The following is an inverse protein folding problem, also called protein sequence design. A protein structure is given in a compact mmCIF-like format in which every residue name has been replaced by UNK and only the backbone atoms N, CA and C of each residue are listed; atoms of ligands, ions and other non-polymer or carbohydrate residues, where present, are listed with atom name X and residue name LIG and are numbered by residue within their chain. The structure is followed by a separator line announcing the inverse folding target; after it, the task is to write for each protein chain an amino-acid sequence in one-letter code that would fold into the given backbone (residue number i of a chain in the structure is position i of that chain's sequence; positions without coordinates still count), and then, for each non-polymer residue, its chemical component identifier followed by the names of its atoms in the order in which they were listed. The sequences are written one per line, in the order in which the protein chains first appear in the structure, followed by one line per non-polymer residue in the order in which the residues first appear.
data_IF_019202075168
#
_entry.id   IF_019202075168
#
_cell.length_a   1.000
_cell.length_b   1.000
_cell.length_c   1.000
_cell.angle_alpha   90.00
_cell.angle_beta   90.00
_cell.angle_gamma   90.00
#
_symmetry.space_group_name_H-M   'P 1'
#
loop_
_entity.id
_entity.type
_entity.pdbx_description
1 polymer ?
#
# COMPACT_ATOMS: atom_id res chain seq x y z
N UNK A 1 -25.95 13.56 30.52
CA UNK A 1 -25.60 11.91 29.21
C UNK A 1 -24.77 13.14 28.25
N UNK A 2 -23.28 12.45 28.37
CA UNK A 2 -22.17 13.42 27.26
C UNK A 2 -21.69 12.47 26.77
N UNK A 3 -22.70 13.07 25.23
CA UNK A 3 -22.00 12.42 23.84
C UNK A 3 -20.84 13.06 23.80
N UNK A 4 -19.97 11.59 23.62
CA UNK A 4 -18.55 11.89 23.36
C UNK A 4 -18.59 11.17 21.73
N UNK A 5 -18.66 12.58 20.69
CA UNK A 5 -18.58 12.31 19.47
C UNK A 5 -17.29 11.84 18.73
N UNK A 6 -16.78 10.80 19.29
CA UNK A 6 -15.64 10.23 18.41
C UNK A 6 -15.19 11.18 17.42
N UNK A 7 -14.75 12.31 16.87
CA UNK A 7 -14.18 12.76 15.50
C UNK A 7 -12.59 11.28 15.12
N UNK A 8 -13.46 10.68 14.65
CA UNK A 8 -12.81 9.07 13.80
C UNK A 8 -12.17 10.25 12.98
N UNK A 9 -11.37 11.77 13.20
CA UNK A 9 -9.94 11.96 12.05
C UNK A 9 -9.74 10.88 11.25
N UNK A 10 -10.23 10.09 10.14
CA UNK A 10 -9.45 9.29 9.53
C UNK A 10 -7.96 9.77 8.95
N UNK A 11 -7.02 9.29 9.46
CA UNK A 11 -5.60 10.33 9.10
C UNK A 11 -5.52 10.20 7.56
N UNK A 12 -5.50 11.23 7.02
CA UNK A 12 -5.42 11.23 5.40
C UNK A 12 -4.14 10.98 4.69
N UNK A 13 -3.73 10.55 3.86
CA UNK A 13 -2.34 9.98 3.44
C UNK A 13 -2.51 10.86 2.19
N UNK A 14 -1.01 11.83 1.58
CA UNK A 14 -1.19 12.97 0.42
C UNK A 14 0.07 11.80 0.07
N UNK A 15 0.12 11.69 -1.54
CA UNK A 15 1.29 11.26 -2.42
C UNK A 15 1.47 12.78 -3.24
N UNK A 16 2.44 13.58 -3.05
CA UNK A 16 2.57 14.76 -3.96
C UNK A 16 4.03 15.35 -3.91
N UNK A 17 4.61 15.49 -5.39
CA UNK A 17 5.59 16.17 -5.49
C UNK A 17 7.10 15.42 -4.95
N UNK A 18 7.07 13.95 -5.06
CA UNK A 18 8.08 12.93 -4.39
C UNK A 18 8.12 12.95 -2.61
N UNK A 19 6.99 13.71 -2.00
CA UNK A 19 6.94 13.61 -1.14
C UNK A 19 5.12 12.96 -0.26
N UNK A 20 5.75 12.29 0.48
CA UNK A 20 4.16 11.57 1.73
C UNK A 20 4.51 12.23 2.87
N UNK A 21 2.58 12.66 2.57
CA UNK A 21 2.25 13.44 3.93
C UNK A 21 1.27 12.85 4.37
N UNK A 22 1.19 12.33 5.81
CA UNK A 22 0.50 11.96 6.77
C UNK A 22 -0.20 13.18 7.93
N UNK A 23 -1.72 13.49 7.43
CA UNK A 23 -2.51 14.68 8.35
C UNK A 23 -1.70 15.68 8.09
N UNK A 24 -1.09 16.53 6.77
CA UNK A 24 -0.28 17.20 6.55
C UNK A 24 1.04 17.27 6.80
N UNK A 25 1.58 16.23 8.03
CA UNK A 25 3.18 16.17 7.99
C UNK A 25 3.97 15.51 7.12
N UNK A 26 4.38 15.61 6.71
CA UNK A 26 6.03 14.93 5.90
C UNK A 26 6.58 13.98 6.06
N UNK A 27 6.26 12.67 6.29
CA UNK A 27 6.75 11.34 6.96
C UNK A 27 7.96 10.63 5.89
N UNK A 28 7.74 10.67 4.62
CA UNK A 28 8.74 9.80 3.94
C UNK A 28 8.78 10.62 2.42
N UNK A 29 9.77 10.35 2.05
CA UNK A 29 9.77 10.58 0.30
C UNK A 29 9.55 9.10 -0.31
N UNK A 30 9.31 9.77 -1.55
CA UNK A 30 9.31 8.37 -2.66
C UNK A 30 9.24 9.11 -3.65
N UNK A 31 10.24 7.81 -4.67
CA UNK A 31 10.40 7.54 -5.94
C UNK A 31 9.61 6.81 -6.87
N UNK A 32 9.02 7.20 -7.74
CA UNK A 32 8.21 6.18 -8.43
C UNK A 32 8.81 6.00 -10.27
N UNK A 33 9.00 4.94 -10.40
CA UNK A 33 9.76 4.91 -12.15
C UNK A 33 9.30 3.20 -12.03
N UNK A 34 8.13 2.87 -11.77
CA UNK A 34 7.59 1.69 -12.02
C UNK A 34 7.79 0.64 -11.04
N UNK A 35 8.73 1.34 -9.74
CA UNK A 35 8.63 0.57 -8.33
C UNK A 35 8.48 1.84 -7.59
N UNK A 36 7.72 1.67 -6.48
CA UNK A 36 7.89 3.15 -5.71
C UNK A 36 8.58 2.18 -4.60
N UNK A 37 9.77 3.72 -4.18
CA UNK A 37 10.63 3.24 -3.20
C UNK A 37 10.31 4.58 -2.36
N UNK A 38 10.42 3.92 -1.01
CA UNK A 38 9.92 4.37 0.30
C UNK A 38 11.48 5.16 0.95
N UNK A 39 11.76 6.02 1.45
CA UNK A 39 12.49 6.27 2.17
C UNK A 39 12.23 7.76 3.62
N UNK A 40 13.04 7.62 4.51
CA UNK A 40 12.97 8.59 4.99
C UNK A 40 12.93 10.34 4.81
N UNK A 41 12.94 10.92 5.55
CA UNK A 41 13.50 12.23 5.15
C UNK A 41 14.79 12.57 4.67
N UNK A 42 16.12 11.78 5.65
CA UNK A 42 17.25 11.84 5.76
C UNK A 42 17.89 10.77 4.26
N UNK A 43 16.68 10.67 3.31
CA UNK A 43 17.20 9.83 1.97
C UNK A 43 17.35 8.41 2.82
N UNK A 44 17.41 7.60 3.30
CA UNK A 44 17.79 6.68 3.83
C UNK A 44 16.24 5.90 3.63
N UNK A 45 16.63 4.12 2.38
CA UNK A 45 15.68 4.04 1.98
C UNK A 45 15.17 2.63 2.95
N UNK A 46 13.90 2.39 2.85
CA UNK A 46 13.34 2.18 4.17
C UNK A 46 12.29 0.22 3.15
N UNK A 47 11.97 0.90 2.03
CA UNK A 47 10.95 -0.40 1.57
C UNK A 47 10.54 0.00 -0.11
N UNK A 48 10.67 -0.75 -0.60
CA UNK A 48 9.98 -0.80 -1.97
C UNK A 48 8.66 -1.35 -2.45
N UNK A 49 8.09 -1.00 -3.14
CA UNK A 49 6.53 -1.02 -3.66
C UNK A 49 6.69 -1.74 -4.86
N UNK A 50 6.57 -3.00 -5.55
CA UNK A 50 6.82 -3.50 -6.85
C UNK A 50 5.13 -3.46 -7.24
N UNK A 51 4.32 -2.94 -8.02
CA UNK A 51 3.30 -3.37 -8.68
C UNK A 51 2.99 -4.73 -9.74
N UNK A 52 2.56 -5.64 -9.35
CA UNK A 52 2.29 -6.78 -10.38
C UNK A 52 0.78 -6.80 -11.09
N UNK A 53 0.30 -6.94 -11.99
CA UNK A 53 -1.21 -7.07 -12.61
C UNK A 53 -1.71 -8.23 -12.90
N UNK A 54 -2.57 -8.71 -13.33
CA UNK A 54 -3.87 -9.78 -13.52
C UNK A 54 -4.90 -9.11 -14.43
N UNK A 55 -5.81 -10.15 -15.05
CA UNK A 55 -6.77 -9.88 -15.70
C UNK A 55 -7.92 -10.43 -15.39
N UNK A 56 -8.94 -10.11 -14.71
CA UNK A 56 -10.22 -10.74 -14.34
C UNK A 56 -11.38 -10.43 -15.10
N UNK A 57 -12.09 -11.28 -14.88
CA UNK A 57 -13.74 -10.94 -15.72
C UNK A 57 -14.18 -9.45 -14.89
N UNK A 58 -14.54 -8.91 -15.89
CA UNK A 58 -15.35 -7.32 -14.87
C UNK A 58 -17.25 -7.74 -14.88
N UNK A 59 -16.82 -7.31 -13.42
CA UNK A 59 -18.36 -8.04 -12.50
C UNK A 59 -19.07 -7.10 -13.07
N UNK A 60 -19.15 -6.10 -13.61
CA UNK A 60 -20.12 -4.93 -14.42
C UNK A 60 -20.27 -5.22 -15.88
N UNK A 61 -19.34 -5.64 -16.01
CA UNK A 61 -19.60 -6.13 -18.13
C UNK A 61 -21.04 -6.80 -18.04
N UNK A 62 -21.37 -5.68 -19.48
CA UNK A 62 -23.02 -6.08 -19.60
C UNK A 62 -24.02 -5.47 -18.41
N UNK A 63 -24.16 -4.69 -17.70
CA UNK A 63 -25.19 -4.29 -16.76
C UNK A 63 -25.41 -3.04 -17.07
N UNK A 64 -26.45 -2.49 -16.44
CA UNK A 64 -27.06 -1.10 -17.12
C UNK A 64 -25.93 -0.20 -16.72
N UNK A 65 -25.00 0.22 -15.97
CA UNK A 65 -23.90 1.20 -15.81
C UNK A 65 -22.54 1.23 -16.15
N UNK A 66 -22.13 -0.66 -17.34
CA UNK A 66 -21.19 -0.81 -17.99
C UNK A 66 -21.71 -1.67 -19.13
N UNK A 67 -22.65 -1.00 -20.02
CA UNK A 67 -23.14 -2.39 -21.82
C UNK A 67 -21.80 -2.65 -21.99
N UNK A 68 -22.23 -3.60 -22.99
CA UNK A 68 -21.30 -4.43 -23.43
C UNK A 68 -20.26 -3.67 -24.53
N UNK A 69 -21.01 -3.08 -25.28
CA UNK A 69 -20.23 -2.07 -26.00
C UNK A 69 -19.34 -0.69 -25.67
N UNK A 70 -19.39 -0.28 -24.81
CA UNK A 70 -18.53 0.48 -24.42
C UNK A 70 -17.63 0.19 -22.39
N UNK A 71 -17.31 -1.37 -22.51
CA UNK A 71 -17.49 -1.53 -21.28
C UNK A 71 -16.12 -2.77 -21.72
N UNK A 72 -14.81 -2.67 -21.06
CA UNK A 72 -14.13 -3.66 -21.25
C UNK A 72 -14.37 -5.39 -20.41
N UNK A 73 -14.42 -6.56 -21.03
CA UNK A 73 -14.83 -7.48 -20.54
C UNK A 73 -13.96 -8.50 -19.51
N UNK A 74 -12.75 -7.64 -19.37
CA UNK A 74 -11.65 -7.63 -18.29
C UNK A 74 -11.49 -6.64 -17.78
N UNK A 75 -10.73 -6.55 -16.27
CA UNK A 75 -10.37 -5.48 -15.68
C UNK A 75 -9.40 -5.88 -15.32
N UNK A 76 -8.28 -5.50 -14.81
CA UNK A 76 -6.64 -5.42 -14.43
C UNK A 76 -7.12 -4.56 -13.02
N UNK A 77 -6.31 -6.14 -12.28
CA UNK A 77 -6.53 -5.97 -11.02
C UNK A 77 -4.64 -6.28 -10.66
N UNK A 78 -4.52 -4.81 -9.37
CA UNK A 78 -2.86 -5.07 -8.96
C UNK A 78 -2.88 -5.58 -7.81
N UNK A 79 -1.74 -6.24 -7.68
CA UNK A 79 -1.11 -6.71 -6.38
C UNK A 79 0.37 -6.13 -6.54
N UNK A 80 0.73 -5.97 -5.13
CA UNK A 80 1.79 -5.42 -4.60
C UNK A 80 2.94 -6.06 -3.38
N UNK A 81 3.75 -6.08 -4.16
CA UNK A 81 5.05 -6.94 -3.43
C UNK A 81 5.60 -5.68 -2.77
N UNK A 82 5.11 -5.69 -1.09
CA UNK A 82 6.22 -4.80 -0.43
C UNK A 82 7.71 -5.46 -0.17
N UNK A 83 9.27 -5.36 -0.20
CA UNK A 83 10.11 -5.73 0.28
C UNK A 83 10.85 -4.93 1.38
N UNK A 84 10.87 -5.08 2.42
CA UNK A 84 11.73 -4.32 3.60
C UNK A 84 12.91 -4.42 2.79
N UNK A 85 13.84 -3.17 3.12
CA UNK A 85 15.31 -3.58 2.38
C UNK A 85 16.02 -3.80 3.73
N UNK A 86 15.58 -3.28 4.73
CA UNK A 86 16.70 -3.70 6.08
C UNK A 86 16.91 -5.35 6.02
N UNK A 87 16.03 -6.16 6.10
CA UNK A 87 15.99 -7.91 5.98
C UNK A 87 15.53 -8.41 5.10
N UNK A 88 14.92 -7.89 3.66
CA UNK A 88 14.81 -8.50 2.62
C UNK A 88 13.71 -8.98 3.02
N UNK A 89 13.04 -9.15 3.97
CA UNK A 89 11.11 -10.03 4.06
C UNK A 89 10.20 -9.18 2.78
N UNK A 90 9.01 -10.02 2.97
CA UNK A 90 8.70 -9.50 1.64
C UNK A 90 7.12 -9.69 2.32
N UNK A 91 6.44 -8.48 1.57
CA UNK A 91 4.67 -9.10 1.84
C UNK A 91 3.78 -9.14 0.62
N UNK A 92 3.00 -10.00 -0.13
CA UNK A 92 2.11 -9.63 -1.08
C UNK A 92 0.19 -9.00 -0.48
N UNK A 93 -0.11 -8.31 -1.27
CA UNK A 93 -0.97 -7.31 -0.76
C UNK A 93 -2.02 -7.03 -2.26
N UNK A 94 -3.34 -6.35 -2.05
CA UNK A 94 -3.69 -6.08 -2.81
C UNK A 94 -4.72 -4.65 -2.24
N UNK A 95 -4.23 -4.48 -0.79
CA UNK A 95 -4.43 -3.32 -0.28
C UNK A 95 -3.60 -1.92 -1.11
N UNK A 96 -4.20 -0.97 -1.41
CA UNK A 96 -3.69 0.34 -2.04
C UNK A 96 -2.89 1.23 -1.82
N UNK A 97 -1.90 1.38 -2.10
CA UNK A 97 -0.50 1.98 -1.70
C UNK A 97 -0.37 2.98 -0.93
N UNK A 98 -1.64 3.49 -0.77
CA UNK A 98 -1.53 4.67 -0.13
C UNK A 98 -2.06 4.35 1.43
N UNK A 99 -3.23 3.10 1.62
CA UNK A 99 -3.47 2.31 2.55
C UNK A 99 -1.96 1.71 3.01
N UNK A 100 -1.48 1.10 2.16
CA UNK A 100 -0.29 0.43 2.70
C UNK A 100 0.76 1.34 3.47
N UNK A 101 1.47 2.42 2.56
CA UNK A 101 2.06 3.52 3.54
C UNK A 101 1.53 4.27 4.77
N UNK A 102 -0.11 4.49 4.99
CA UNK A 102 -0.49 4.73 6.11
C UNK A 102 -0.88 3.55 7.25
N UNK A 103 -0.45 1.99 6.42
CA UNK A 103 -0.66 1.15 7.89
C UNK A 103 0.77 1.05 8.29
N UNK A 104 1.73 1.31 7.52
CA UNK A 104 3.15 1.18 7.51
C UNK A 104 3.73 2.05 9.06
N UNK A 105 3.27 3.17 8.58
CA UNK A 105 3.43 4.37 9.47
C UNK A 105 2.61 4.37 10.59
N UNK A 106 1.62 3.47 10.45
CA UNK A 106 0.60 3.34 12.21
C UNK A 106 1.43 2.06 12.69
N UNK A 107 2.00 1.31 12.22
CA UNK A 107 2.59 -0.24 12.94
C UNK A 107 3.73 0.78 14.06
N UNK A 108 4.23 1.39 13.19
CA UNK A 108 5.67 2.05 13.88
C UNK A 108 6.63 1.10 13.55
N UNK A 109 6.66 0.43 12.37
CA UNK A 109 8.01 -0.08 11.66
C UNK A 109 8.93 0.33 11.75
N UNK A 110 9.21 1.81 11.35
CA UNK A 110 10.42 2.31 11.29
C UNK A 110 10.46 3.53 12.41
N UNK A 111 11.24 4.07 12.91
CA UNK A 111 11.53 5.01 13.39
C UNK A 111 12.31 6.00 12.70
N UNK A 112 12.30 7.41 13.14
CA UNK A 112 12.74 8.69 12.48
C UNK A 112 14.17 8.14 11.96
N UNK A 113 14.97 7.60 12.52
CA UNK A 113 16.31 7.49 11.65
C UNK A 113 15.86 6.10 10.88
N UNK A 114 15.30 5.45 10.82
CA UNK A 114 14.63 4.39 9.74
C UNK A 114 15.57 3.02 10.73
N UNK A 115 15.30 3.22 11.54
CA UNK A 115 16.04 1.59 12.58
C UNK A 115 14.24 1.43 12.17
N UNK A 116 14.89 -0.10 12.35
CA UNK A 116 13.31 -1.30 11.98
C UNK A 116 13.11 -1.98 13.13
N UNK A 117 11.59 -2.15 13.56
CA UNK A 117 11.43 -3.03 14.47
C UNK A 117 10.77 -4.33 14.08
N UNK A 118 11.78 -5.19 14.19
CA UNK A 118 11.26 -6.59 13.16
C UNK A 118 10.26 -7.00 13.87
N UNK A 119 10.01 -6.77 15.43
CA UNK A 119 9.03 -8.37 15.58
C UNK A 119 7.60 -7.07 15.13
N UNK A 120 7.08 -5.83 14.99
CA UNK A 120 6.47 -4.96 14.41
C UNK A 120 6.31 -5.31 12.98
N UNK A 121 7.25 -5.57 12.29
CA UNK A 121 7.40 -5.91 10.79
C UNK A 121 6.54 -7.20 10.57
N UNK A 122 7.06 -8.02 11.66
CA UNK A 122 6.42 -9.54 11.39
C UNK A 122 5.17 -9.92 11.47
N UNK A 123 4.42 -9.07 12.54
CA UNK A 123 3.10 -8.72 12.49
C UNK A 123 2.48 -8.16 11.71
N UNK A 124 3.08 -7.30 11.20
CA UNK A 124 2.73 -6.10 10.00
C UNK A 124 2.62 -7.35 8.73
N UNK A 125 3.59 -8.06 8.51
CA UNK A 125 3.52 -8.81 7.15
C UNK A 125 2.59 -10.04 7.38
N UNK A 126 2.47 -10.51 8.71
CA UNK A 126 1.33 -11.56 8.72
C UNK A 126 -0.21 -11.31 9.12
N UNK A 127 -0.27 -9.88 9.43
CA UNK A 127 -1.72 -9.40 9.41
C UNK A 127 -2.31 -8.97 7.69
N UNK A 128 -1.17 -8.12 6.97
CA UNK A 128 -1.42 -7.96 5.37
C UNK A 128 -0.95 -8.65 4.03
N UNK A 129 0.07 -9.29 4.21
CA UNK A 129 0.05 -10.36 3.56
C UNK A 129 -0.98 -11.32 3.25
N UNK A 130 -1.18 -11.92 2.08
CA UNK A 130 -2.48 -12.59 1.34
C UNK A 130 -1.64 -13.61 0.13
N UNK A 131 -1.15 -15.08 0.57
CA UNK A 131 -1.06 -15.63 0.04
C UNK A 131 -1.62 -16.20 -1.49
N UNK A 132 -3.24 -16.41 -1.12
CA UNK A 132 -4.06 -16.53 -2.49
C UNK A 132 -3.79 -15.48 -3.71
N UNK A 133 -3.36 -14.00 -3.36
CA UNK A 133 -2.91 -13.19 -3.79
C UNK A 133 -1.66 -13.40 -4.72
N UNK A 134 -0.49 -13.67 -3.87
CA UNK A 134 0.84 -14.53 -4.83
C UNK A 134 0.60 -15.58 -5.53
N UNK A 135 0.14 -16.52 -4.82
CA UNK A 135 -0.63 -17.43 -5.90
C UNK A 135 -0.82 -17.16 -7.03
N UNK A 136 -1.33 -16.07 -7.65
CA UNK A 136 -2.21 -15.14 -8.73
C UNK A 136 -0.60 -14.71 -9.50
N UNK A 137 0.47 -14.39 -9.35
CA UNK A 137 1.38 -14.02 -9.49
C UNK A 137 2.48 -15.28 -10.09
N UNK A 138 1.81 -16.01 -9.59
CA UNK A 138 2.59 -17.65 -10.46
C UNK A 138 1.99 -18.32 -12.11
N UNK A 139 0.94 -18.15 -11.59
CA UNK A 139 0.03 -18.68 -12.64
C UNK A 139 -0.23 -17.47 -13.82
#
# INVERSE_FOLDING_TARGET
MLIVSFFAFGQKVKLKDGSVSIDKVEVYKYEDDGVTTISTLSNKELFVIKPSYYEVPNPAYGSIGCPANNCPKMTRRAIFTVKFLNNGKELYTDISIKDLIKNIYKAGIFDSEGKTDEGKEDLFIDKYSNEDVKLRLLN
#
